data_IF_634872284701
#
_entry.id   IF_634872284701
#
_cell.length_a   1.000
_cell.length_b   1.000
_cell.length_c   1.000
_cell.angle_alpha   90.00
_cell.angle_beta   90.00
_cell.angle_gamma   90.00
#
_symmetry.space_group_name_H-M   'P 1'
#
loop_
_entity.id
_entity.type
_entity.pdbx_description
1 polymer ?
#
# COMPACT_ATOMS: atom_id res chain seq x y z
N UNK A 1 -5.40 -8.03 6.51
CA UNK A 1 -5.10 -8.74 7.58
C UNK A 1 -5.54 -8.67 8.69
N UNK A 2 -5.85 -9.88 9.75
CA UNK A 2 -6.26 -9.56 10.96
C UNK A 2 -5.38 -9.24 11.93
N UNK A 3 -6.60 -8.56 12.90
CA UNK A 3 -5.55 -8.68 14.82
C UNK A 3 -5.07 -9.14 14.90
N UNK A 4 -5.03 -10.64 14.97
CA UNK A 4 -4.14 -11.70 15.45
C UNK A 4 -3.31 -12.22 14.73
N UNK A 5 -3.19 -11.72 13.30
CA UNK A 5 -2.55 -12.42 12.40
C UNK A 5 -1.00 -11.37 13.10
N UNK A 6 -1.42 -9.60 13.19
CA UNK A 6 -0.27 -8.96 13.62
C UNK A 6 0.49 -9.15 14.52
N UNK A 7 -0.88 -9.57 15.46
CA UNK A 7 -0.26 -9.92 16.70
C UNK A 7 1.31 -11.00 17.20
N UNK A 8 0.58 -12.41 16.28
CA UNK A 8 1.61 -13.13 15.81
C UNK A 8 2.90 -12.63 15.53
N UNK A 9 2.43 -11.96 14.25
CA UNK A 9 4.06 -11.27 13.38
C UNK A 9 5.23 -9.99 14.46
N UNK A 10 4.21 -9.13 15.10
CA UNK A 10 4.94 -8.99 15.96
C UNK A 10 5.94 -9.62 17.53
N UNK A 11 4.88 -10.81 17.64
CA UNK A 11 5.41 -11.50 18.71
C UNK A 11 6.94 -12.64 18.41
N UNK A 12 6.26 -12.96 16.86
CA UNK A 12 7.17 -13.78 16.15
C UNK A 12 8.85 -12.67 16.10
N UNK A 13 8.37 -11.72 15.65
CA UNK A 13 9.88 -10.49 15.71
C UNK A 13 10.69 -9.98 16.74
N UNK A 14 9.53 -10.29 17.55
CA UNK A 14 10.29 -9.59 19.02
C UNK A 14 11.39 -11.13 20.04
N UNK A 15 10.34 -12.32 19.38
CA UNK A 15 11.90 -13.54 19.89
C UNK A 15 12.80 -13.61 18.94
N UNK A 16 12.83 -12.47 17.54
CA UNK A 16 14.21 -12.72 16.81
C UNK A 16 14.73 -11.58 17.24
N UNK A 17 14.24 -10.45 18.12
CA UNK A 17 14.72 -9.28 18.25
C UNK A 17 14.47 -7.81 17.56
N UNK A 18 13.72 -7.90 16.47
CA UNK A 18 13.22 -7.35 15.56
C UNK A 18 11.91 -7.06 16.29
N UNK A 19 12.33 -5.32 16.45
CA UNK A 19 11.29 -4.35 16.78
C UNK A 19 9.85 -4.12 16.14
N UNK A 20 8.70 -3.94 17.00
CA UNK A 20 7.70 -3.94 16.42
C UNK A 20 7.46 -3.31 14.64
N UNK A 21 7.98 -1.92 15.06
CA UNK A 21 7.93 -0.92 13.72
C UNK A 21 8.75 -1.47 12.71
N UNK A 22 9.63 -2.45 12.77
CA UNK A 22 10.36 -2.71 11.76
C UNK A 22 9.50 -4.21 10.99
N UNK A 23 8.67 -5.22 11.37
CA UNK A 23 8.19 -5.87 11.76
C UNK A 23 6.80 -5.35 10.75
N UNK A 24 6.58 -4.36 10.85
CA UNK A 24 5.01 -3.71 10.49
C UNK A 24 5.13 -3.31 8.94
N UNK A 25 6.46 -2.69 8.99
CA UNK A 25 7.28 -1.87 7.33
C UNK A 25 7.46 -3.07 6.48
N UNK A 26 8.07 -4.30 7.00
CA UNK A 26 8.37 -4.93 6.43
C UNK A 26 7.37 -6.13 5.70
N UNK A 27 6.12 -6.35 6.48
CA UNK A 27 4.42 -6.75 6.25
C UNK A 27 4.27 -5.05 5.49
N UNK A 28 4.31 -4.51 5.28
CA UNK A 28 3.77 -2.83 4.53
C UNK A 28 3.99 -3.49 3.03
N UNK A 29 5.76 -3.80 2.97
CA UNK A 29 6.13 -3.48 1.36
C UNK A 29 6.32 -4.92 1.11
N UNK A 30 5.99 -5.85 1.81
CA UNK A 30 6.02 -7.50 1.19
C UNK A 30 4.21 -6.97 0.47
N UNK A 31 3.53 -6.74 1.01
CA UNK A 31 1.82 -6.80 0.36
C UNK A 31 2.01 -5.69 -0.84
N UNK A 32 2.74 -4.51 -0.52
CA UNK A 32 2.73 -3.40 -1.31
C UNK A 32 3.36 -4.00 -2.87
N UNK A 33 4.37 -4.26 -2.42
CA UNK A 33 5.36 -5.56 -4.10
C UNK A 33 4.35 -6.67 -4.47
N UNK A 34 3.75 -7.41 -3.66
CA UNK A 34 2.66 -8.08 -4.62
C UNK A 34 1.83 -7.69 -4.73
N UNK A 35 0.94 -6.49 -4.30
CA UNK A 35 0.11 -6.02 -5.02
C UNK A 35 0.56 -5.57 -6.51
N UNK A 36 1.62 -4.69 -6.59
CA UNK A 36 1.91 -4.29 -7.89
C UNK A 36 2.11 -4.90 -8.81
N UNK A 37 2.81 -6.65 -8.71
CA UNK A 37 2.81 -7.32 -9.44
C UNK A 37 1.96 -7.50 -9.60
N UNK A 38 0.64 -7.78 -9.11
CA UNK A 38 -0.19 -8.48 -9.91
C UNK A 38 -1.39 -7.63 -10.72
N UNK A 39 -1.10 -6.27 -10.36
CA UNK A 39 -1.61 -5.09 -11.05
C UNK A 39 -0.82 -4.80 -12.59
N UNK A 40 0.65 -5.22 -12.45
CA UNK A 40 1.71 -4.82 -13.68
C UNK A 40 2.56 -3.19 -13.05
N UNK A 41 2.32 -2.68 -11.80
CA UNK A 41 2.07 -1.40 -11.62
C UNK A 41 3.47 -1.06 -10.28
N UNK A 42 3.72 -0.17 -10.24
CA UNK A 42 5.02 0.11 -9.31
C UNK A 42 4.04 1.51 -8.40
N UNK A 43 3.41 1.52 -7.73
CA UNK A 43 3.07 2.81 -7.47
C UNK A 43 1.53 2.82 -6.01
N UNK A 44 1.97 1.52 -6.07
CA UNK A 44 0.89 0.96 -4.66
C UNK A 44 1.52 0.81 -3.29
N UNK A 45 1.30 1.25 -2.41
CA UNK A 45 1.97 1.23 -0.90
C UNK A 45 0.82 0.85 -0.36
N UNK A 46 0.66 -0.08 0.87
CA UNK A 46 0.06 -0.40 1.61
C UNK A 46 0.37 0.00 3.22
N UNK A 47 -0.58 0.47 3.63
CA UNK A 47 -0.27 0.77 5.53
C UNK A 47 -1.32 -0.10 6.30
N UNK A 48 -0.49 -0.72 7.06
CA UNK A 48 -1.15 -1.71 8.04
C UNK A 48 -1.38 -0.87 9.31
N UNK A 49 -2.86 -1.12 9.86
CA UNK A 49 -3.38 -0.92 11.14
C UNK A 49 -3.32 -1.56 12.15
N UNK A 50 -1.92 -1.54 13.40
CA UNK A 50 -1.40 -2.39 14.10
C UNK A 50 -2.70 -3.18 15.44
N UNK A 51 -3.37 -2.16 15.61
CA UNK A 51 -4.93 -2.25 16.47
C UNK A 51 -5.70 -3.27 16.06
N UNK A 52 -6.28 -2.91 14.57
CA UNK A 52 -7.54 -3.46 14.11
C UNK A 52 -6.99 -4.42 13.26
N UNK A 53 -5.75 -4.21 12.44
CA UNK A 53 -5.12 -5.40 11.85
C UNK A 53 -5.44 -5.09 10.26
N UNK A 54 -6.61 -3.89 9.91
CA UNK A 54 -6.73 -3.09 8.73
C UNK A 54 -6.17 -3.44 7.91
N UNK A 55 -6.47 -2.95 6.93
CA UNK A 55 -5.27 -2.96 5.43
C UNK A 55 -5.55 -1.90 4.72
N UNK A 56 -5.29 -0.60 4.42
CA UNK A 56 -5.12 0.28 3.68
C UNK A 56 -4.66 0.29 2.45
N UNK A 57 -4.53 0.52 1.32
CA UNK A 57 -4.25 0.32 0.09
C UNK A 57 -4.21 2.06 -0.55
N UNK A 58 -3.53 3.00 -0.71
CA UNK A 58 -2.80 3.78 -1.46
C UNK A 58 -2.09 3.47 -3.02
N UNK A 59 -2.46 4.24 -3.73
CA UNK A 59 -1.59 4.79 -5.08
C UNK A 59 -1.36 5.85 -5.16
N UNK A 60 0.07 6.11 -5.24
CA UNK A 60 0.98 7.20 -5.28
C UNK A 60 1.09 7.13 -7.26
N UNK A 61 0.71 8.83 -7.39
CA UNK A 61 0.91 9.19 -8.57
C UNK A 61 1.70 10.58 -8.79
N UNK A 62 2.95 10.72 -9.91
CA UNK A 62 3.30 11.74 -9.78
C UNK A 62 3.17 12.93 -10.77
N UNK A 63 3.44 13.56 -10.08
CA UNK A 63 2.78 15.21 -10.86
C UNK A 63 3.36 15.37 -12.18
N UNK A 64 3.01 15.65 -13.32
CA UNK A 64 4.11 15.74 -14.33
C UNK A 64 3.58 17.11 -15.79
N UNK A 65 3.88 17.23 -16.44
CA UNK A 65 3.15 17.87 -17.57
C UNK A 65 3.01 17.26 -18.47
N UNK A 66 2.84 16.09 -19.07
CA UNK A 66 2.50 15.54 -20.03
C UNK A 66 2.51 13.88 -19.75
N UNK A 67 1.37 13.30 -19.08
CA UNK A 67 1.18 12.01 -18.89
C UNK A 67 1.76 11.00 -19.60
N UNK A 68 2.98 10.43 -19.19
CA UNK A 68 3.18 9.01 -20.38
C UNK A 68 2.55 7.88 -20.20
N UNK A 69 2.63 7.49 -18.32
CA UNK A 69 1.90 6.67 -17.65
C UNK A 69 0.71 6.66 -17.49
N UNK A 70 -0.21 6.13 -17.98
CA UNK A 70 -0.77 6.46 -17.44
C UNK A 70 -1.53 5.44 -16.25
N UNK A 71 -2.29 6.01 -14.90
CA UNK A 71 -2.51 5.00 -13.78
C UNK A 71 -1.07 5.54 -12.86
N UNK A 72 0.10 5.49 -13.41
CA UNK A 72 0.80 6.56 -12.20
C UNK A 72 1.05 7.70 -12.26
N UNK A 73 0.70 8.64 -13.44
CA UNK A 73 1.48 10.09 -13.26
C UNK A 73 -0.38 10.52 -13.14
N UNK A 74 -0.08 11.85 -13.14
CA UNK A 74 -1.08 12.91 -13.06
C UNK A 74 -0.91 14.43 -13.72
N UNK A 75 -1.76 15.11 -14.60
CA UNK A 75 -1.52 16.21 -14.82
C UNK A 75 -1.59 17.17 -13.60
N UNK A 76 -1.32 17.88 -13.64
CA UNK A 76 -1.41 19.40 -12.24
C UNK A 76 -2.97 19.24 -11.97
N UNK A 77 -3.91 18.98 -13.56
CA UNK A 77 -5.25 19.72 -13.27
C UNK A 77 -5.78 18.54 -12.39
N UNK A 78 -5.28 17.38 -13.04
CA UNK A 78 -6.00 16.22 -12.22
C UNK A 78 -6.13 15.91 -10.82
N UNK A 79 -4.15 16.43 -10.39
CA UNK A 79 -3.71 16.21 -9.35
C UNK A 79 -4.81 17.33 -8.60
N UNK A 80 -4.81 18.60 -8.21
CA UNK A 80 -5.33 19.26 -7.73
C UNK A 80 -6.53 18.73 -7.53
N UNK A 81 -7.37 18.09 -8.50
CA UNK A 81 -8.66 17.90 -7.59
C UNK A 81 -8.71 17.25 -6.23
N UNK A 82 -7.56 16.60 -6.33
CA UNK A 82 -7.36 15.75 -4.91
C UNK A 82 -6.09 16.57 -3.85
N UNK A 83 -5.27 17.23 -4.19
CA UNK A 83 -4.27 18.41 -3.33
C UNK A 83 -4.20 19.37 -4.25
N UNK A 84 -5.25 20.30 -3.60
CA UNK A 84 -5.20 21.90 -4.37
C UNK A 84 -3.97 22.41 -4.43
N UNK A 85 -2.90 22.63 -4.05
CA UNK A 85 -1.50 23.21 -4.14
C UNK A 85 -0.55 22.04 -5.07
N UNK A 86 -0.91 21.21 -5.82
CA UNK A 86 -0.05 20.15 -6.25
C UNK A 86 0.68 20.51 -7.30
N UNK A 87 2.36 20.41 -7.50
CA UNK A 87 3.12 20.92 -8.61
C UNK A 87 3.71 20.11 -9.09
N UNK A 88 4.28 20.17 -10.14
CA UNK A 88 4.93 19.07 -10.89
C UNK A 88 6.01 18.60 -10.14
N UNK A 89 6.28 17.50 -10.40
CA UNK A 89 7.17 16.78 -9.61
C UNK A 89 6.78 15.97 -8.24
N UNK A 90 5.56 16.47 -7.68
CA UNK A 90 5.07 16.11 -6.17
C UNK A 90 4.78 14.93 -6.97
N UNK A 91 4.37 14.10 -5.35
CA UNK A 91 3.54 12.59 -5.65
C UNK A 91 2.64 12.97 -4.56
N UNK A 92 0.93 12.28 -5.17
CA UNK A 92 -0.13 12.54 -4.35
C UNK A 92 -0.37 11.18 -4.51
N UNK A 93 -0.70 10.97 -2.93
CA UNK A 93 -1.22 9.63 -2.27
C UNK A 93 -2.95 9.48 -2.51
N UNK A 94 -3.68 8.80 -3.02
CA UNK A 94 -4.93 8.81 -2.97
C UNK A 94 -5.25 6.97 -2.47
N UNK A 95 -6.58 7.37 -1.61
CA UNK A 95 -6.39 5.24 -1.03
C UNK A 95 -7.47 4.96 -1.89
N UNK A 96 -7.13 3.56 -2.60
CA UNK A 96 -7.65 2.90 -3.46
C UNK A 96 -8.61 2.21 -2.86
N UNK A 97 -10.00 1.87 -3.03
CA UNK A 97 -10.86 0.91 -2.66
C UNK A 97 -12.03 0.16 -3.61
N UNK A 98 -10.71 -0.19 -4.86
CA UNK A 98 -11.82 -0.84 -5.76
C UNK A 98 -12.25 -2.42 -5.29
N UNK A 99 -13.70 -2.82 -6.04
CA UNK A 99 -12.83 -4.03 -5.27
C UNK A 99 -12.17 -4.94 -6.20
N UNK A 100 -11.51 -4.87 -6.94
CA UNK A 100 -10.40 -5.67 -7.71
C UNK A 100 -9.41 -5.73 -6.48
N UNK A 101 -9.00 -4.54 -5.82
CA UNK A 101 -7.83 -4.29 -5.04
C UNK A 101 -8.44 -5.00 -3.77
N UNK A 102 -9.43 -5.02 -3.34
CA UNK A 102 -10.13 -5.70 -2.54
C UNK A 102 -9.72 -7.17 -2.37
N UNK A 103 -10.34 -8.03 -3.24
CA UNK A 103 -9.72 -9.23 -3.74
C UNK A 103 -8.60 -9.73 -3.78
N UNK A 104 -7.54 -9.05 -4.69
CA UNK A 104 -6.36 -9.09 -4.49
C UNK A 104 -5.74 -9.16 -2.95
N UNK A 105 -5.94 -7.92 -2.70
CA UNK A 105 -5.73 -7.78 -0.99
C UNK A 105 -6.02 -9.01 0.28
N UNK A 106 -7.47 -9.05 -0.32
CA UNK A 106 -8.24 -10.67 0.55
C UNK A 106 -7.21 -12.17 0.27
N UNK A 107 -6.72 -12.02 -0.83
CA UNK A 107 -6.10 -13.33 -1.57
C UNK A 107 -4.55 -13.51 -0.61
N UNK A 108 -3.90 -12.12 -0.96
CA UNK A 108 -2.89 -12.09 -0.16
C UNK A 108 -2.90 -12.22 1.62
N UNK A 109 -3.75 -11.99 1.97
CA UNK A 109 -3.96 -12.25 3.53
C UNK A 109 -4.02 -13.48 3.92
N UNK A 110 -5.03 -13.77 2.58
CA UNK A 110 -4.99 -15.88 2.56
C UNK A 110 -3.75 -16.69 2.71
N UNK A 111 -3.07 -16.36 1.85
CA UNK A 111 -2.05 -17.13 1.67
C UNK A 111 -0.35 -16.73 2.75
N UNK A 112 -0.91 -15.32 3.10
CA UNK A 112 0.10 -15.11 4.08
C UNK A 112 -0.36 -16.10 5.64
N UNK A 113 -1.64 -16.41 5.33
CA UNK A 113 -1.81 -16.98 6.72
C UNK A 113 -1.44 -18.97 6.61
N UNK A 114 -1.41 -19.11 5.30
CA UNK A 114 -0.76 -20.30 4.93
C UNK A 114 0.31 -20.56 4.80
N UNK A 115 1.49 -19.79 4.65
CA UNK A 115 2.26 -20.05 4.79
C UNK A 115 3.13 -19.96 6.32
#
# INVERSE_FOLDING_TARGET
MSKELVSALVQLGAERGIDRESVLLAAEEAYGAALNRKHGSSDIHVRLDPESGAMRVFRARRVVDEVLQQGAEWTVDDARRTKADAAVGDLVETEELSPEIGRIVAAQARQTLQA
#
